data_IF_277034146865
#
_entry.id   IF_277034146865
#
_cell.length_a   1.000
_cell.length_b   1.000
_cell.length_c   1.000
_cell.angle_alpha   90.00
_cell.angle_beta   90.00
_cell.angle_gamma   90.00
#
_symmetry.space_group_name_H-M   'P 1'
#
loop_
_entity.id
_entity.type
_entity.pdbx_description
1 polymer ?
#
# COMPACT_ATOMS: atom_id res chain seq x y z
N UNK A 1 86.39 -25.51 0.02
CA UNK A 1 85.59 -25.92 -0.91
C UNK A 1 84.12 -25.86 -1.09
N UNK A 2 83.34 -25.04 -1.63
CA UNK A 2 82.32 -25.11 -1.69
C UNK A 2 82.00 -25.03 -3.48
N UNK A 3 81.72 -25.73 -4.11
CA UNK A 3 80.88 -25.24 -5.73
C UNK A 3 79.56 -25.66 -6.05
N UNK A 4 79.60 -23.41 -6.41
CA UNK A 4 78.24 -23.25 -6.14
C UNK A 4 77.76 -24.17 -7.67
N UNK A 5 77.29 -25.24 -8.12
CA UNK A 5 76.90 -25.41 -9.14
C UNK A 5 76.02 -24.07 -9.92
N UNK A 6 76.42 -23.67 -10.61
CA UNK A 6 75.49 -22.72 -11.55
C UNK A 6 74.67 -23.28 -12.51
N UNK A 7 73.22 -23.10 -12.09
CA UNK A 7 72.04 -24.22 -13.10
C UNK A 7 72.36 -23.39 -14.36
N UNK A 8 72.70 -24.48 -15.52
CA UNK A 8 72.53 -24.17 -16.74
C UNK A 8 71.78 -23.23 -17.20
N UNK A 9 72.34 -22.00 -18.51
CA UNK A 9 70.76 -21.67 -19.46
C UNK A 9 69.75 -21.96 -19.28
N UNK A 10 69.88 -23.54 -19.76
CA UNK A 10 68.49 -24.09 -20.02
C UNK A 10 67.77 -24.55 -19.49
N UNK A 11 68.10 -24.57 -17.71
CA UNK A 11 67.48 -25.34 -16.55
C UNK A 11 66.84 -23.66 -16.49
N UNK A 12 67.64 -22.64 -15.85
CA UNK A 12 66.97 -21.44 -15.81
C UNK A 12 65.66 -20.81 -17.15
N UNK A 13 65.85 -21.26 -18.24
CA UNK A 13 64.67 -21.17 -19.00
C UNK A 13 63.48 -21.67 -18.71
N UNK A 14 64.11 -23.06 -18.57
CA UNK A 14 63.00 -24.13 -18.24
C UNK A 14 61.81 -24.10 -16.81
N UNK A 15 62.58 -23.47 -15.91
CA UNK A 15 62.25 -22.89 -14.94
C UNK A 15 60.96 -21.85 -14.68
N UNK A 16 61.74 -21.12 -15.46
CA UNK A 16 60.75 -19.50 -16.18
C UNK A 16 59.94 -19.61 -16.70
N UNK A 17 59.81 -20.67 -17.78
CA UNK A 17 58.49 -21.13 -18.74
C UNK A 17 57.49 -21.93 -17.59
N UNK A 18 58.32 -22.64 -16.78
CA UNK A 18 57.05 -23.69 -15.93
C UNK A 18 56.68 -22.26 -14.75
N UNK A 19 57.12 -21.51 -14.19
CA UNK A 19 56.85 -20.57 -13.45
C UNK A 19 55.65 -19.45 -14.37
N UNK A 20 55.83 -19.40 -15.78
CA UNK A 20 55.31 -18.61 -15.92
C UNK A 20 53.46 -19.24 -16.56
N UNK A 21 53.71 -20.70 -16.61
CA UNK A 21 52.62 -21.34 -17.00
C UNK A 21 52.09 -22.19 -16.06
N UNK A 22 52.51 -22.20 -14.94
CA UNK A 22 51.70 -22.00 -13.45
C UNK A 22 50.63 -20.80 -13.21
N UNK A 23 51.48 -19.44 -13.09
CA UNK A 23 51.07 -18.19 -13.38
C UNK A 23 49.89 -17.81 -14.56
N UNK A 24 49.98 -18.42 -15.66
CA UNK A 24 48.47 -18.95 -16.73
C UNK A 24 47.51 -19.68 -16.52
N UNK A 25 47.97 -20.74 -15.56
CA UNK A 25 47.07 -21.63 -15.47
C UNK A 25 46.11 -20.93 -13.87
N UNK A 26 46.79 -20.49 -13.00
CA UNK A 26 46.08 -20.15 -11.80
C UNK A 26 45.38 -18.94 -12.05
N UNK A 27 46.10 -18.05 -13.24
CA UNK A 27 45.08 -16.72 -13.49
C UNK A 27 43.69 -17.19 -14.48
N UNK A 28 43.88 -18.45 -15.12
CA UNK A 28 42.34 -19.08 -15.65
C UNK A 28 41.63 -19.49 -14.45
N UNK A 29 42.24 -20.10 -14.03
CA UNK A 29 41.39 -20.74 -12.75
C UNK A 29 40.29 -19.37 -12.28
N UNK A 30 41.38 -18.85 -11.65
CA UNK A 30 40.61 -17.81 -11.01
C UNK A 30 39.44 -16.62 -11.80
N UNK A 31 39.93 -16.87 -13.06
CA UNK A 31 38.48 -16.57 -14.25
C UNK A 31 37.86 -17.33 -14.36
N UNK A 32 37.96 -18.76 -14.08
CA UNK A 32 36.87 -20.20 -14.57
C UNK A 32 35.96 -19.51 -13.14
N UNK A 33 34.70 -18.99 -13.99
CA UNK A 33 33.58 -18.43 -12.61
C UNK A 33 32.83 -19.17 -12.42
N UNK A 34 32.50 -20.39 -11.31
CA UNK A 34 31.84 -21.23 -10.75
C UNK A 34 30.67 -21.64 -11.99
N UNK A 35 30.09 -22.76 -12.41
CA UNK A 35 28.59 -23.15 -13.16
C UNK A 35 27.50 -22.54 -12.50
N UNK A 36 27.90 -22.05 -11.10
CA UNK A 36 26.27 -21.32 -10.46
C UNK A 36 26.40 -20.05 -10.72
N UNK A 37 27.68 -19.43 -10.48
CA UNK A 37 27.66 -18.09 -11.14
C UNK A 37 27.67 -17.31 -12.03
N UNK A 38 27.57 -18.49 -13.31
CA UNK A 38 27.39 -18.14 -14.27
C UNK A 38 25.45 -18.43 -14.42
N UNK A 39 25.34 -19.70 -13.82
CA UNK A 39 23.81 -19.77 -13.94
C UNK A 39 23.01 -18.36 -12.99
N UNK A 40 23.45 -17.98 -12.32
CA UNK A 40 22.73 -16.95 -11.75
C UNK A 40 23.49 -15.48 -12.34
N UNK A 41 24.12 -14.88 -13.08
CA UNK A 41 23.88 -14.14 -13.53
C UNK A 41 23.41 -14.00 -15.14
N UNK A 42 23.04 -15.46 -15.68
CA UNK A 42 22.31 -15.93 -16.59
C UNK A 42 20.72 -15.72 -16.56
N UNK A 43 20.63 -16.27 -15.04
CA UNK A 43 18.75 -15.44 -14.37
C UNK A 43 18.71 -14.30 -13.90
N UNK A 44 19.74 -13.78 -13.95
CA UNK A 44 19.63 -12.10 -13.73
C UNK A 44 19.76 -11.20 -15.10
N UNK A 45 20.31 -11.61 -15.97
CA UNK A 45 19.90 -11.27 -17.35
C UNK A 45 18.78 -10.94 -17.77
N UNK A 46 18.61 -12.69 -17.83
CA UNK A 46 17.11 -13.23 -17.81
C UNK A 46 15.85 -12.31 -17.46
N UNK A 47 16.42 -11.89 -16.35
CA UNK A 47 15.32 -11.09 -15.53
C UNK A 47 15.39 -9.44 -15.73
N UNK A 48 16.57 -9.13 -15.35
CA UNK A 48 16.85 -7.63 -15.84
C UNK A 48 16.44 -6.55 -16.94
N UNK A 49 15.47 -7.44 -17.99
CA UNK A 49 14.32 -6.60 -18.55
C UNK A 49 12.71 -7.14 -18.17
N UNK A 50 12.77 -7.95 -17.41
CA UNK A 50 11.21 -7.80 -16.54
C UNK A 50 11.24 -7.56 -15.47
N UNK A 51 10.73 -6.63 -15.37
CA UNK A 51 10.15 -5.88 -13.99
C UNK A 51 9.36 -6.79 -13.55
N UNK A 52 9.22 -6.66 -12.03
CA UNK A 52 8.67 -7.87 -10.93
C UNK A 52 7.08 -7.66 -11.12
N UNK A 53 6.56 -8.45 -11.70
CA UNK A 53 5.37 -9.03 -11.62
C UNK A 53 4.71 -8.66 -13.81
N UNK A 54 6.10 -8.06 -14.19
CA UNK A 54 6.15 -8.00 -16.38
C UNK A 54 5.96 -9.15 -16.30
N UNK A 55 4.71 -9.50 -17.32
CA UNK A 55 3.90 -10.48 -18.00
C UNK A 55 2.82 -11.17 -17.55
N UNK A 56 2.87 -11.06 -16.02
CA UNK A 56 1.86 -11.94 -15.30
C UNK A 56 0.45 -11.22 -15.07
N UNK A 57 0.99 -9.89 -15.11
CA UNK A 57 -0.22 -8.82 -14.81
C UNK A 57 -0.42 -8.00 -16.25
N UNK A 58 -1.84 -8.12 -16.52
CA UNK A 58 -2.62 -6.89 -17.65
C UNK A 58 -3.07 -5.73 -17.00
N UNK A 59 -3.57 -5.00 -17.80
CA UNK A 59 -4.27 -3.90 -17.82
C UNK A 59 -5.75 -4.24 -17.20
N UNK A 60 -6.14 -2.93 -16.45
CA UNK A 60 -7.34 -3.18 -16.01
C UNK A 60 -8.52 -3.26 -16.64
N UNK A 61 -8.25 -2.37 -17.57
CA UNK A 61 -9.38 -2.43 -19.27
C UNK A 61 -9.70 -4.21 -19.44
N UNK A 62 -8.30 -4.82 -19.59
CA UNK A 62 -9.04 -6.25 -20.44
C UNK A 62 -9.86 -6.54 -19.39
N UNK A 63 -9.82 -6.58 -17.88
CA UNK A 63 -10.59 -7.15 -16.94
C UNK A 63 -12.28 -7.11 -17.59
N UNK A 64 -12.39 -5.17 -17.70
CA UNK A 64 -13.59 -4.60 -17.97
C UNK A 64 -14.22 -5.22 -19.35
N UNK A 65 -13.63 -5.69 -20.45
CA UNK A 65 -14.12 -6.73 -21.43
C UNK A 65 -15.26 -7.45 -20.66
N UNK A 66 -14.98 -8.23 -20.11
CA UNK A 66 -15.61 -9.39 -19.47
C UNK A 66 -16.86 -9.23 -18.47
N UNK A 67 -16.24 -8.16 -17.48
CA UNK A 67 -16.62 -7.64 -16.47
C UNK A 67 -16.38 -6.18 -16.22
N UNK A 68 -18.06 -5.70 -16.95
CA UNK A 68 -17.65 -4.35 -17.19
C UNK A 68 -18.67 -3.55 -16.20
N UNK A 69 -19.82 -4.34 -15.55
CA UNK A 69 -20.61 -3.78 -14.36
C UNK A 69 -19.71 -3.28 -12.71
N UNK A 70 -18.74 -4.61 -12.37
CA UNK A 70 -17.74 -4.96 -11.85
C UNK A 70 -16.69 -3.58 -11.45
N UNK A 71 -16.43 -3.36 -13.04
CA UNK A 71 -15.11 -2.93 -13.43
C UNK A 71 -15.53 -0.94 -13.18
N UNK A 72 -17.10 -0.77 -13.82
CA UNK A 72 -17.35 0.32 -13.72
C UNK A 72 -17.50 1.05 -12.11
N UNK A 73 -18.25 -0.06 -11.11
CA UNK A 73 -18.54 -0.14 -9.40
C UNK A 73 -16.93 0.30 -9.53
N UNK A 74 -15.93 -0.45 -9.62
CA UNK A 74 -15.00 -0.54 -8.66
C UNK A 74 -14.05 1.04 -8.67
N UNK A 75 -14.52 1.64 -10.34
CA UNK A 75 -13.89 3.48 -10.60
C UNK A 75 -14.35 4.58 -9.26
N UNK A 76 -15.59 3.99 -8.84
CA UNK A 76 -15.95 4.71 -8.26
C UNK A 76 -15.82 4.58 -6.77
N UNK A 77 -14.66 3.45 -6.32
CA UNK A 77 -14.58 3.49 -4.71
C UNK A 77 -13.30 4.12 -4.50
N UNK A 78 -13.12 3.91 -2.72
CA UNK A 78 -11.87 4.78 -2.43
C UNK A 78 -10.78 3.83 -3.12
N UNK A 79 -10.70 2.67 -3.04
CA UNK A 79 -9.62 1.57 -3.58
C UNK A 79 -9.33 1.72 -5.11
N UNK A 80 -10.21 2.51 -6.24
CA UNK A 80 -10.12 2.93 -7.20
C UNK A 80 -8.84 4.27 -7.39
N UNK A 81 -8.69 4.65 -6.08
CA UNK A 81 -8.38 6.49 -6.25
C UNK A 81 -6.78 6.09 -4.77
N UNK A 82 -6.82 5.58 -4.70
CA UNK A 82 -5.75 5.32 -2.90
C UNK A 82 -4.18 5.83 -3.18
N UNK A 83 -3.76 6.13 -4.84
CA UNK A 83 -2.44 7.01 -4.81
C UNK A 83 -2.94 7.34 -6.23
N UNK A 84 -1.71 8.75 -6.49
CA UNK A 84 -1.71 8.99 -7.81
C UNK A 84 -0.60 9.98 -8.12
N UNK A 85 0.21 9.77 -9.13
CA UNK A 85 0.76 11.39 -9.12
C UNK A 85 0.18 12.63 -8.22
N UNK A 86 1.01 13.14 -8.02
CA UNK A 86 0.69 14.79 -7.19
C UNK A 86 -0.19 15.89 -8.08
N UNK A 87 0.74 15.78 -9.26
CA UNK A 87 -0.05 16.58 -10.58
C UNK A 87 -1.41 16.05 -10.86
N UNK A 88 -1.57 15.05 -11.09
CA UNK A 88 -2.71 14.06 -11.86
C UNK A 88 -3.73 14.17 -10.55
N UNK A 89 -3.48 14.34 -9.25
CA UNK A 89 -4.51 14.54 -8.25
C UNK A 89 -5.81 15.75 -8.76
N UNK A 90 -7.10 15.17 -8.57
CA UNK A 90 -8.21 16.39 -8.99
C UNK A 90 -7.93 17.69 -7.91
N UNK A 91 -7.45 18.05 -6.85
CA UNK A 91 -7.09 18.73 -5.99
C UNK A 91 -5.98 19.42 -6.21
N UNK A 92 -4.90 19.39 -6.66
CA UNK A 92 -3.87 19.79 -7.00
C UNK A 92 -4.17 21.40 -7.01
N UNK A 93 -5.01 21.52 -8.41
CA UNK A 93 -4.73 23.13 -8.75
C UNK A 93 -5.21 23.87 -8.11
N UNK A 94 -6.23 23.30 -7.37
CA UNK A 94 -6.61 24.10 -6.10
C UNK A 94 -5.92 24.15 -4.66
N UNK A 95 -4.61 23.72 -4.61
CA UNK A 95 -3.38 23.85 -4.10
C UNK A 95 -2.63 25.15 -4.36
N UNK A 96 -2.92 25.74 -5.74
CA UNK A 96 -2.11 26.78 -5.87
C UNK A 96 -2.46 28.01 -5.43
N UNK A 97 -0.90 28.95 -4.75
CA UNK A 97 -1.06 30.25 -3.85
C UNK A 97 -1.49 29.91 -2.99
N UNK A 98 -1.66 28.72 -2.14
CA UNK A 98 -2.54 28.64 -1.21
C UNK A 98 -1.38 28.83 -0.03
N UNK A 99 -1.00 28.87 1.41
CA UNK A 99 -0.12 28.80 2.31
C UNK A 99 -0.71 27.72 3.87
N UNK A 100 0.22 27.22 4.58
CA UNK A 100 -0.46 26.78 5.77
C UNK A 100 0.56 27.57 6.64
N UNK A 101 0.14 27.82 7.75
CA UNK A 101 0.97 28.25 8.72
C UNK A 101 1.23 27.06 9.79
N UNK A 102 2.56 26.68 10.20
CA UNK A 102 2.79 25.49 11.31
C UNK A 102 2.52 25.90 12.80
N UNK A 103 1.57 25.44 12.94
CA UNK A 103 1.74 26.03 14.82
C UNK A 103 2.00 25.90 15.75
N UNK A 104 3.36 24.60 15.32
CA UNK A 104 4.26 24.25 16.36
C UNK A 104 5.78 24.69 15.91
N UNK A 105 5.71 24.68 14.85
CA UNK A 105 6.96 25.21 14.09
C UNK A 105 7.67 26.79 13.65
N UNK A 106 6.40 27.42 13.75
CA UNK A 106 6.47 28.49 13.34
C UNK A 106 7.02 29.22 11.49
N UNK A 107 7.02 27.69 11.16
CA UNK A 107 7.43 28.07 9.71
C UNK A 107 6.12 28.06 8.65
N UNK A 108 5.78 29.04 7.86
CA UNK A 108 4.95 28.96 6.74
C UNK A 108 5.06 28.08 5.65
N UNK A 109 4.15 27.50 4.90
CA UNK A 109 4.17 26.62 3.87
C UNK A 109 3.43 27.29 2.86
N UNK A 110 4.48 27.37 1.41
CA UNK A 110 3.59 28.48 0.65
C UNK A 110 3.30 26.77 -0.94
N UNK A 111 2.14 27.23 -1.70
CA UNK A 111 2.14 25.63 -2.41
C UNK A 111 1.81 26.56 -3.92
N UNK A 112 2.52 26.11 -4.25
CA UNK A 112 2.73 25.99 -6.58
C UNK A 112 2.45 24.97 -7.01
N UNK A 113 1.28 25.25 -7.74
CA UNK A 113 1.03 24.28 -8.85
C UNK A 113 0.92 24.68 -9.89
N UNK A 114 1.81 24.12 -11.18
CA UNK A 114 2.05 24.00 -12.08
C UNK A 114 1.74 22.92 -13.10
N UNK A 115 0.80 23.09 -14.24
CA UNK A 115 0.29 21.36 -15.30
C UNK A 115 1.72 20.71 -15.63
N UNK A 116 2.70 21.48 -16.26
CA UNK A 116 4.05 20.90 -16.21
C UNK A 116 5.04 20.43 -15.33
N UNK A 117 5.37 21.62 -14.28
CA UNK A 117 6.50 21.53 -13.14
C UNK A 117 6.01 20.45 -11.98
N UNK A 118 4.50 20.67 -12.17
CA UNK A 118 3.52 19.51 -11.21
C UNK A 118 3.39 20.21 -9.02
N UNK A 119 3.07 19.62 -8.23
CA UNK A 119 2.83 20.68 -7.65
C UNK A 119 4.41 20.66 -6.40
N UNK A 120 4.81 21.57 -5.61
CA UNK A 120 5.69 21.79 -5.10
C UNK A 120 5.24 22.89 -3.98
N UNK A 121 6.15 22.42 -2.82
CA UNK A 121 6.07 23.40 -1.28
C UNK A 121 7.21 24.39 -1.09
N UNK A 122 7.31 25.29 -0.59
CA UNK A 122 8.48 26.01 -0.19
C UNK A 122 8.19 26.71 1.28
N UNK A 123 9.12 26.95 1.99
CA UNK A 123 9.30 27.76 3.03
C UNK A 123 10.37 28.89 3.12
N UNK A 124 9.74 29.93 2.34
CA UNK A 124 10.75 31.51 2.16
C UNK A 124 11.35 31.44 3.52
N UNK A 125 11.35 31.54 4.77
CA UNK A 125 11.43 32.16 6.06
C UNK A 125 12.89 31.15 6.25
N UNK A 126 12.86 30.35 5.86
CA UNK A 126 14.20 29.28 5.88
C UNK A 126 14.79 28.75 4.87
N UNK A 127 14.36 28.76 3.69
CA UNK A 127 15.12 28.24 2.44
C UNK A 127 14.49 29.13 1.14
N UNK A 128 14.56 30.25 1.34
CA UNK A 128 14.07 31.16 -0.31
C UNK A 128 12.65 30.11 -0.65
N UNK A 129 12.77 30.63 -2.22
CA UNK A 129 11.85 30.00 -2.70
C UNK A 129 12.13 28.76 -3.42
N UNK A 130 13.38 27.80 -2.60
CA UNK A 130 13.73 26.62 -3.34
C UNK A 130 12.21 25.62 -2.99
N UNK A 131 12.01 25.05 -4.13
CA UNK A 131 10.97 24.28 -4.31
C UNK A 131 11.11 22.93 -3.47
N UNK A 132 10.22 22.16 -2.81
CA UNK A 132 10.08 20.81 -2.65
C UNK A 132 9.38 20.29 -2.90
N UNK A 133 9.92 19.21 -4.09
CA UNK A 133 8.62 18.89 -5.07
C UNK A 133 7.51 17.94 -4.31
N UNK A 134 6.27 17.97 -4.76
CA UNK A 134 5.52 16.62 -3.94
C UNK A 134 5.06 15.81 -5.10
N UNK A 135 5.41 14.68 -5.25
CA UNK A 135 5.75 13.59 -5.87
C UNK A 135 3.73 13.01 -6.24
N UNK A 136 3.74 12.54 -5.19
CA UNK A 136 2.74 11.76 -5.04
C UNK A 136 1.82 12.05 -3.92
N UNK A 137 0.38 11.66 -4.12
CA UNK A 137 -0.95 12.33 -3.61
C UNK A 137 -1.14 10.70 -2.84
N UNK A 138 -1.31 10.38 -1.61
CA UNK A 138 -1.62 9.41 -0.82
C UNK A 138 -3.13 9.84 -0.45
N UNK A 139 -3.88 8.87 -0.60
CA UNK A 139 -5.33 8.92 -0.28
C UNK A 139 -6.42 8.86 -1.18
N UNK A 140 -7.60 8.37 -1.00
CA UNK A 140 -9.09 8.41 -1.94
C UNK A 140 -9.62 9.82 -2.07
N UNK A 141 -9.03 11.24 -1.32
CA UNK A 141 -9.95 12.18 -1.60
C UNK A 141 -10.91 12.41 -0.77
N UNK A 142 -11.72 11.51 -0.61
CA UNK A 142 -12.80 11.39 0.28
C UNK A 142 -13.08 11.93 2.17
N UNK A 143 -11.56 11.86 2.31
CA UNK A 143 -11.32 12.41 3.91
C UNK A 143 -9.94 13.54 3.93
N UNK A 144 -8.92 12.28 3.46
CA UNK A 144 -7.68 13.41 3.68
C UNK A 144 -6.70 13.29 2.28
N UNK A 145 -5.65 13.48 1.60
CA UNK A 145 -4.40 12.80 0.92
C UNK A 145 -3.22 14.17 1.75
N UNK A 146 -2.40 12.94 1.44
CA UNK A 146 -1.02 13.27 2.10
C UNK A 146 -0.22 13.28 1.35
N UNK A 147 0.74 13.98 1.07
CA UNK A 147 1.84 14.19 0.16
C UNK A 147 2.95 13.35 0.36
N UNK A 148 3.99 12.14 -0.78
CA UNK A 148 4.78 11.82 -0.36
C UNK A 148 6.58 12.42 -1.61
N UNK A 149 7.50 13.21 -1.41
CA UNK A 149 8.44 12.94 -2.15
C UNK A 149 9.59 11.72 -2.00
N UNK A 150 10.47 11.40 -3.51
CA UNK A 150 11.65 10.50 -3.02
C UNK A 150 12.60 11.06 -3.72
N UNK A 151 13.61 10.64 -2.74
CA UNK A 151 14.98 11.91 -2.48
C UNK A 151 15.79 11.08 -2.42
N UNK A 152 16.84 11.37 -3.09
CA UNK A 152 18.63 10.53 -2.78
C UNK A 152 18.44 10.39 -1.46
N UNK A 153 18.99 9.27 -0.79
CA UNK A 153 19.03 8.91 0.58
C UNK A 153 21.04 9.21 0.78
N UNK A 154 21.47 9.11 1.64
CA UNK A 154 23.09 9.52 1.88
C UNK A 154 24.03 8.41 1.44
N UNK A 155 23.24 6.82 1.19
CA UNK A 155 23.55 5.77 1.07
C UNK A 155 23.60 5.33 -0.63
N UNK A 156 23.18 6.48 -1.92
CA UNK A 156 23.12 5.99 -2.81
C UNK A 156 21.37 5.31 -2.97
N UNK A 157 20.79 5.57 -1.99
CA UNK A 157 18.94 4.24 -2.43
C UNK A 157 18.16 5.80 -2.31
N UNK A 158 16.90 5.53 -2.56
CA UNK A 158 15.62 6.35 -2.11
C UNK A 158 15.12 6.81 -0.70
N UNK A 159 15.07 7.60 -0.23
CA UNK A 159 14.42 8.00 1.05
C UNK A 159 13.12 8.75 0.86
N UNK A 160 11.58 8.17 1.59
CA UNK A 160 10.62 8.93 1.50
C UNK A 160 10.39 10.01 2.50
N UNK A 161 9.81 11.63 2.18
CA UNK A 161 9.22 12.04 2.73
C UNK A 161 7.83 12.38 3.04
N UNK A 162 6.83 12.02 3.97
CA UNK A 162 5.25 12.21 3.97
C UNK A 162 5.82 13.22 4.38
N UNK A 163 4.59 14.39 3.51
CA UNK A 163 4.56 15.57 4.08
C UNK A 163 4.22 16.39 5.21
N UNK A 164 4.53 17.15 5.75
CA UNK A 164 4.00 17.46 7.17
C UNK A 164 2.52 17.80 7.16
N UNK A 165 2.16 18.38 6.23
CA UNK A 165 0.72 18.94 5.84
C UNK A 165 -0.15 18.15 5.03
N UNK A 166 -1.22 17.98 5.44
CA UNK A 166 -1.58 16.99 4.58
C UNK A 166 -3.10 17.87 3.93
N UNK A 167 -3.84 17.29 3.27
CA UNK A 167 -5.28 18.03 2.39
C UNK A 167 -6.38 17.36 3.27
N UNK A 168 -7.42 18.15 4.00
CA UNK A 168 -8.84 17.66 4.04
C UNK A 168 -9.76 18.28 2.97
N UNK A 169 -10.62 17.22 2.40
CA UNK A 169 -11.57 17.43 1.85
C UNK A 169 -12.91 17.89 2.63
N UNK A 170 -13.57 18.78 3.20
CA UNK A 170 -15.07 19.24 3.03
C UNK A 170 -16.11 19.48 2.61
N UNK A 171 -17.21 20.25 3.30
CA UNK A 171 -17.77 21.01 2.50
C UNK A 171 -17.57 22.24 1.85
N UNK A 172 -16.61 22.70 2.65
CA UNK A 172 -16.57 23.87 1.93
C UNK A 172 -15.11 23.92 1.13
N UNK A 173 -15.04 22.72 0.17
CA UNK A 173 -13.79 22.93 -0.14
C UNK A 173 -12.37 22.43 0.56
N UNK A 174 -11.17 22.52 -0.19
CA UNK A 174 -10.20 22.09 0.35
C UNK A 174 -9.69 22.94 1.65
N UNK A 175 -9.25 21.84 2.85
CA UNK A 175 -8.18 22.57 3.90
C UNK A 175 -6.96 22.10 4.16
N UNK A 176 -6.07 22.21 5.03
CA UNK A 176 -4.90 22.45 4.68
C UNK A 176 -4.53 22.00 6.10
N UNK A 177 -4.18 21.18 6.58
CA UNK A 177 -3.68 20.54 8.11
C UNK A 177 -2.64 19.75 8.25
N UNK A 178 -2.00 19.31 9.75
CA UNK A 178 -0.84 18.74 10.20
C UNK A 178 -0.94 17.64 9.59
N UNK A 179 -0.54 16.60 8.82
CA UNK A 179 -0.56 15.12 8.56
C UNK A 179 -0.47 14.36 10.56
N UNK A 180 -1.60 13.56 10.33
CA UNK A 180 -1.48 12.85 11.47
C UNK A 180 0.06 11.99 12.29
N UNK A 181 0.04 12.26 13.56
CA UNK A 181 1.05 11.46 14.13
C UNK A 181 2.46 12.03 13.82
N UNK A 182 2.58 13.11 12.94
CA UNK A 182 3.74 14.11 12.87
C UNK A 182 4.21 14.14 14.53
N UNK A 183 5.65 14.72 14.83
CA UNK A 183 5.97 15.54 15.88
C UNK A 183 5.39 16.98 16.36
N UNK A 184 5.05 17.18 17.35
CA UNK A 184 5.00 18.96 17.62
C UNK A 184 6.56 19.28 17.56
N UNK A 185 7.22 18.91 18.19
CA UNK A 185 8.88 19.48 17.80
C UNK A 185 9.68 20.35 17.22
N UNK A 186 10.46 20.61 17.48
CA UNK A 186 11.87 20.89 16.14
C UNK A 186 12.28 20.06 15.37
N UNK A 187 12.35 20.01 14.13
CA UNK A 187 12.81 18.76 13.42
C UNK A 187 14.26 18.71 13.59
N UNK A 188 14.81 17.42 13.48
CA UNK A 188 16.52 16.80 14.01
C UNK A 188 16.77 17.47 12.80
N UNK A 189 16.35 17.16 11.70
CA UNK A 189 17.03 16.99 10.52
C UNK A 189 16.95 18.53 9.56
N UNK A 190 16.97 19.04 8.67
CA UNK A 190 16.57 20.22 7.54
C UNK A 190 15.65 19.99 6.77
N UNK A 191 15.71 18.77 6.67
CA UNK A 191 14.42 17.80 5.31
C UNK A 191 13.28 18.06 5.99
N UNK A 192 13.36 17.75 7.82
CA UNK A 192 12.26 17.34 8.39
C UNK A 192 10.90 18.10 8.63
N UNK A 193 11.44 19.73 7.84
CA UNK A 193 10.88 20.56 8.05
C UNK A 193 9.90 20.59 6.72
N UNK A 194 10.37 19.60 5.80
CA UNK A 194 8.70 19.33 5.03
C UNK A 194 7.73 17.81 4.88
N UNK A 195 8.42 17.40 6.45
CA UNK A 195 7.94 16.00 6.42
C UNK A 195 8.44 14.98 7.48
N UNK A 196 7.83 13.88 7.77
CA UNK A 196 8.40 12.63 8.28
C UNK A 196 9.60 11.85 7.18
N UNK A 197 10.60 11.75 7.79
CA UNK A 197 11.31 10.98 6.92
C UNK A 197 11.23 9.33 6.97
N UNK A 198 10.91 8.76 5.70
CA UNK A 198 10.25 7.60 5.91
C UNK A 198 11.27 6.90 5.44
N UNK A 199 11.83 5.32 5.85
CA UNK A 199 13.07 4.46 5.52
C UNK A 199 12.64 3.19 4.67
N UNK A 200 13.04 3.26 3.46
CA UNK A 200 12.50 1.70 2.11
C UNK A 200 11.81 1.21 2.64
N UNK A 201 11.92 0.46 3.71
CA UNK A 201 11.19 -0.58 4.14
C UNK A 201 9.59 -0.15 4.38
N UNK A 202 9.73 1.16 4.93
CA UNK A 202 8.33 1.84 5.68
C UNK A 202 7.56 2.74 3.98
N UNK A 203 8.39 2.47 2.97
CA UNK A 203 8.01 2.72 1.90
C UNK A 203 7.59 2.08 1.37
N UNK A 204 7.75 0.58 0.77
CA UNK A 204 7.65 -0.42 0.17
C UNK A 204 6.06 -0.70 0.65
N UNK A 205 5.98 -0.91 2.21
CA UNK A 205 4.41 -1.20 3.19
C UNK A 205 3.45 -0.48 2.59
N UNK A 206 4.13 0.94 2.49
CA UNK A 206 2.61 2.05 1.90
C UNK A 206 2.32 1.68 0.49
N UNK A 207 3.59 1.53 -0.35
CA UNK A 207 2.63 0.62 -1.97
C UNK A 207 2.17 -0.68 -2.12
N UNK A 208 2.47 -1.68 -0.63
CA UNK A 208 1.64 -2.84 -0.74
C UNK A 208 0.05 -2.41 -0.31
N UNK A 209 0.18 -1.34 0.03
CA UNK A 209 -1.09 -0.91 0.55
C UNK A 209 -2.42 -0.14 -0.55
N UNK A 210 -1.38 0.84 -1.20
CA UNK A 210 -1.92 2.18 -1.77
C UNK A 210 -1.99 1.58 -3.09
N UNK A 211 -0.99 0.39 -3.86
CA UNK A 211 -0.83 0.19 -5.56
C UNK A 211 -0.65 -1.15 -5.73
N UNK A 212 -1.06 -1.26 -6.68
CA UNK A 212 -1.89 -2.28 -7.07
C UNK A 212 0.05 -3.55 -8.06
N UNK A 213 1.09 -2.22 -8.37
CA UNK A 213 2.12 -2.31 -8.87
C UNK A 213 2.90 -1.23 -8.47
N UNK A 214 4.03 -1.56 -8.33
CA UNK A 214 5.19 -0.19 -8.39
C UNK A 214 6.51 -0.39 -7.28
N UNK A 215 7.73 -0.64 -8.20
CA UNK A 215 8.80 -0.59 -7.77
C UNK A 215 9.51 1.04 -7.37
N UNK A 216 10.16 1.22 -6.47
CA UNK A 216 10.63 2.38 -5.99
C UNK A 216 12.24 2.31 -6.40
N UNK A 217 12.49 2.95 -7.62
CA UNK A 217 13.93 3.42 -7.92
C UNK A 217 14.33 4.48 -8.63
N UNK A 218 15.31 4.82 -8.30
CA UNK A 218 16.36 6.60 -8.66
C UNK A 218 15.14 7.40 -8.73
N UNK A 219 14.39 7.38 -7.45
CA UNK A 219 14.01 8.07 -6.79
C UNK A 219 12.51 8.48 -7.31
N UNK A 220 11.80 7.33 -7.91
CA UNK A 220 10.71 7.42 -8.51
C UNK A 220 9.95 5.93 -8.60
N UNK A 221 8.49 5.78 -8.46
CA UNK A 221 8.06 4.77 -8.36
C UNK A 221 7.94 4.23 -10.13
N UNK A 222 8.27 2.95 -10.42
CA UNK A 222 8.29 2.37 -11.69
C UNK A 222 7.66 1.44 -11.60
N UNK A 223 6.27 0.96 -12.83
CA UNK A 223 5.38 0.29 -13.51
C UNK A 223 4.19 0.75 -12.31
N UNK A 224 4.15 1.57 -12.01
CA UNK A 224 3.22 2.36 -11.33
C UNK A 224 1.85 2.01 -11.73
N UNK A 225 0.80 1.05 -10.51
CA UNK A 225 -0.54 1.00 -10.87
C UNK A 225 -1.17 1.95 -10.09
N UNK A 226 -1.50 3.42 -9.81
CA UNK A 226 -1.34 3.93 -8.49
C UNK A 226 -3.07 3.71 -7.65
N UNK A 227 -3.23 2.14 -7.72
CA UNK A 227 -4.72 2.03 -7.16
C UNK A 227 -4.88 0.73 -6.30
N UNK A 228 -5.81 0.92 -5.88
CA UNK A 228 -6.10 -1.03 -5.31
C UNK A 228 -6.90 -1.68 -6.12
N UNK A 229 -6.92 -2.07 -7.23
CA UNK A 229 -7.23 -2.63 -8.67
C UNK A 229 -7.87 -4.07 -8.44
N UNK A 230 -8.11 -4.42 -9.81
CA UNK A 230 -9.26 -5.45 -9.72
C UNK A 230 -7.57 -6.58 -8.95
N UNK A 231 -6.53 -6.88 -9.98
CA UNK A 231 -5.28 -7.63 -9.73
C UNK A 231 -4.76 -7.29 -8.55
N UNK A 232 -4.72 -6.40 -7.61
CA UNK A 232 -4.52 -6.46 -5.96
C UNK A 232 -5.00 -7.63 -5.33
N UNK A 233 -6.44 -7.60 -5.42
CA UNK A 233 -6.98 -8.29 -4.72
C UNK A 233 -7.46 -10.05 -5.16
N UNK A 234 -7.41 -10.00 -6.86
CA UNK A 234 -7.41 -11.24 -7.20
C UNK A 234 -6.46 -12.21 -7.96
N UNK A 235 -4.93 -11.06 -7.93
CA UNK A 235 -3.73 -11.59 -8.26
C UNK A 235 -4.07 -11.38 -9.70
N UNK A 236 -2.17 -11.38 -10.17
CA UNK A 236 -1.89 -11.19 -11.85
C UNK A 236 -3.27 -11.77 -12.87
N UNK A 237 -3.45 -11.15 -13.72
CA UNK A 237 -5.04 -11.55 -14.87
C UNK A 237 -4.66 -12.76 -15.80
N UNK A 238 -3.27 -12.20 -16.43
CA UNK A 238 -2.73 -12.88 -17.96
C UNK A 238 -3.23 -14.31 -17.60
N UNK A 239 -3.01 -15.20 -17.09
CA UNK A 239 -2.90 -16.57 -17.18
C UNK A 239 -5.08 -16.80 -17.67
N UNK A 240 -5.57 -16.24 -16.24
CA UNK A 240 -7.29 -16.24 -16.38
C UNK A 240 -7.85 -15.52 -17.79
N UNK A 241 -7.37 -14.55 -18.06
CA UNK A 241 -7.51 -13.97 -19.45
C UNK A 241 -7.06 -14.50 -20.56
N UNK A 242 -5.90 -15.71 -20.58
CA UNK A 242 -5.87 -16.26 -21.90
C UNK A 242 -6.17 -17.63 -21.66
N UNK A 243 -6.56 -17.63 -20.57
CA UNK A 243 -7.78 -19.26 -20.79
C UNK A 243 -9.22 -19.07 -20.80
N UNK A 244 -10.13 -18.03 -20.80
CA UNK A 244 -11.02 -17.43 -21.29
C UNK A 244 -11.45 -17.45 -22.49
N UNK A 245 -10.16 -16.50 -22.99
CA UNK A 245 -10.29 -16.24 -24.39
C UNK A 245 -9.83 -17.81 -25.53
N UNK A 246 -9.22 -18.61 -24.65
CA UNK A 246 -9.17 -19.61 -25.44
C UNK A 246 -10.69 -20.75 -25.34
N UNK A 247 -11.16 -20.53 -23.71
CA UNK A 247 -12.07 -21.58 -23.61
C UNK A 247 -13.63 -20.70 -24.73
N UNK A 248 -13.06 -19.27 -24.83
CA UNK A 248 -14.73 -18.61 -25.69
C UNK A 248 -14.26 -19.22 -27.20
N UNK A 249 -12.90 -19.25 -27.82
CA UNK A 249 -13.01 -19.20 -29.27
C UNK A 249 -12.87 -21.20 -29.33
N UNK A 250 -13.26 -21.71 -28.58
CA UNK A 250 -13.59 -23.34 -28.37
C UNK A 250 -14.96 -23.43 -28.60
N UNK A 251 -15.78 -22.74 -28.05
CA UNK A 251 -17.36 -22.27 -27.64
C UNK A 251 -17.88 -22.82 -26.28
N UNK A 252 -16.82 -22.79 -25.43
CA UNK A 252 -16.97 -23.28 -24.00
C UNK A 252 -17.16 -21.98 -23.12
N UNK A 253 -17.86 -22.14 -21.80
CA UNK A 253 -18.10 -21.20 -21.19
C UNK A 253 -17.52 -21.81 -19.51
N UNK A 254 -16.58 -21.25 -19.36
CA UNK A 254 -15.84 -22.08 -17.80
C UNK A 254 -16.59 -21.91 -16.75
N UNK A 255 -16.68 -22.37 -15.90
CA UNK A 255 -17.42 -22.57 -14.57
C UNK A 255 -16.69 -21.31 -13.87
N UNK A 256 -17.55 -20.59 -12.85
CA UNK A 256 -17.01 -19.38 -11.77
C UNK A 256 -15.90 -20.17 -11.11
N UNK A 257 -15.09 -19.57 -10.87
CA UNK A 257 -14.00 -20.18 -10.12
C UNK A 257 -14.90 -19.88 -8.45
N UNK A 258 -14.67 -21.19 -7.87
CA UNK A 258 -14.98 -21.39 -5.84
C UNK A 258 -14.85 -20.15 -4.95
N UNK A 259 -15.98 -19.56 -4.86
CA UNK A 259 -15.68 -18.64 -4.14
C UNK A 259 -14.89 -19.01 -2.45
N UNK A 260 -14.04 -17.70 -2.40
CA UNK A 260 -12.86 -17.90 -1.14
C UNK A 260 -13.67 -18.01 0.03
N UNK A 261 -13.32 -18.86 0.89
CA UNK A 261 -13.85 -19.01 2.20
C UNK A 261 -14.10 -17.71 3.08
N UNK A 262 -14.47 -17.88 4.00
CA UNK A 262 -14.51 -16.52 4.65
C UNK A 262 -13.41 -16.20 5.56
N UNK A 263 -12.53 -16.81 5.84
CA UNK A 263 -11.69 -16.90 6.52
C UNK A 263 -10.03 -16.02 5.23
N UNK A 264 -10.32 -16.67 4.39
CA UNK A 264 -9.67 -16.61 2.99
C UNK A 264 -9.84 -14.93 2.62
N UNK A 265 -10.56 -14.27 2.77
CA UNK A 265 -11.37 -13.19 2.42
C UNK A 265 -11.20 -12.38 3.50
N UNK A 266 -11.10 -12.65 4.60
CA UNK A 266 -10.86 -11.59 5.77
C UNK A 266 -8.92 -11.87 5.72
N UNK A 267 -8.37 -12.51 5.30
CA UNK A 267 -6.59 -12.49 4.96
C UNK A 267 -6.56 -11.95 3.93
N UNK A 268 -7.46 -11.62 2.98
CA UNK A 268 -7.17 -10.99 1.12
C UNK A 268 -7.49 -9.24 1.74
N UNK A 269 -8.34 -9.37 2.56
CA UNK A 269 -8.75 -7.74 3.13
C UNK A 269 -7.90 -7.12 4.34
N UNK A 270 -7.06 -8.23 5.01
CA UNK A 270 -6.19 -7.61 6.55
C UNK A 270 -4.88 -7.33 6.16
N UNK A 271 -4.68 -7.71 4.41
CA UNK A 271 -3.50 -7.18 4.23
C UNK A 271 -3.31 -5.82 3.66
N UNK A 272 -4.03 -5.06 4.30
CA UNK A 272 -4.67 -3.57 4.24
C UNK A 272 -5.50 -3.13 5.38
N UNK A 273 -6.46 -3.54 5.18
CA UNK A 273 -7.56 -3.26 6.38
C UNK A 273 -7.11 -4.01 7.96
N UNK A 274 -5.77 -4.08 8.29
CA UNK A 274 -4.36 -4.17 9.41
C UNK A 274 -5.62 -5.38 9.84
N UNK A 275 -3.92 -6.13 10.58
CA UNK A 275 -4.07 -6.57 11.52
C UNK A 275 -3.12 -6.29 12.59
N UNK A 276 -2.83 -6.02 13.74
CA UNK A 276 -2.10 -5.68 14.41
C UNK A 276 -1.23 -6.91 14.49
N UNK A 277 -0.08 -6.86 14.81
CA UNK A 277 1.00 -7.73 14.89
C UNK A 277 1.03 -7.80 16.49
N UNK A 278 -0.11 -6.97 17.20
CA UNK A 278 0.19 -6.28 18.44
C UNK A 278 -1.61 -7.18 19.18
N UNK A 279 -1.93 -7.87 18.31
CA UNK A 279 -3.14 -9.05 18.60
C UNK A 279 -3.27 -8.79 20.38
N UNK A 280 -2.53 -8.91 21.23
CA UNK A 280 -2.66 -8.64 22.89
C UNK A 280 -3.15 -7.30 23.15
N UNK A 281 -2.54 -6.54 22.33
CA UNK A 281 -2.80 -5.04 22.81
C UNK A 281 -3.84 -4.44 22.45
N UNK A 282 -4.66 -4.39 21.93
CA UNK A 282 -5.66 -4.36 20.95
C UNK A 282 -6.71 -5.26 21.42
N UNK A 283 -6.66 -6.34 21.81
CA UNK A 283 -7.78 -7.18 22.52
C UNK A 283 -7.98 -6.77 24.10
N UNK A 284 -6.97 -5.90 24.25
CA UNK A 284 -6.69 -4.89 25.70
C UNK A 284 -7.44 -3.86 25.91
N UNK A 285 -7.86 -3.28 24.57
CA UNK A 285 -8.51 -2.23 24.17
C UNK A 285 -9.51 -1.75 23.89
N UNK A 286 -10.71 -2.44 23.95
CA UNK A 286 -12.04 -2.44 23.52
C UNK A 286 -12.49 -1.07 23.04
N UNK A 287 -13.16 -1.02 22.22
CA UNK A 287 -13.41 0.45 21.23
C UNK A 287 -12.48 1.81 21.64
N UNK A 288 -11.13 1.49 21.54
CA UNK A 288 -10.30 2.36 21.19
C UNK A 288 -10.05 2.71 19.99
N UNK A 289 -9.81 4.03 19.68
CA UNK A 289 -9.47 4.20 18.42
C UNK A 289 -8.40 3.29 17.49
N UNK A 290 -7.45 3.16 18.14
CA UNK A 290 -6.77 1.95 17.38
C UNK A 290 -6.90 0.53 17.36
N UNK A 291 -8.41 -0.23 18.16
CA UNK A 291 -8.85 -0.99 17.88
C UNK A 291 -9.90 -0.88 16.78
N UNK A 292 -11.00 0.19 16.80
CA UNK A 292 -11.51 0.39 15.66
C UNK A 292 -11.15 0.71 14.16
N UNK A 293 -9.83 0.98 14.25
CA UNK A 293 -8.75 0.81 12.67
C UNK A 293 -8.83 -0.50 12.53
N UNK A 294 -8.42 -1.50 12.98
CA UNK A 294 -8.08 -2.94 12.23
C UNK A 294 -9.52 -3.54 12.13
N UNK A 295 -10.47 -3.21 10.99
CA UNK A 295 -11.54 -4.03 11.14
C UNK A 295 -11.43 -5.35 11.12
N UNK A 296 -10.35 -6.15 10.67
CA UNK A 296 -10.44 -7.46 10.03
C UNK A 296 -10.03 -8.09 11.84
N UNK A 297 -9.64 -7.20 12.81
CA UNK A 297 -9.02 -8.16 14.01
C UNK A 297 -10.64 -7.84 14.94
N UNK A 298 -11.35 -6.49 15.40
CA UNK A 298 -12.21 -6.45 15.61
C UNK A 298 -13.63 -7.84 15.25
N UNK A 299 -13.68 -7.53 13.96
CA UNK A 299 -14.34 -8.77 13.20
C UNK A 299 -13.99 -10.35 13.46
N UNK A 300 -12.57 -10.55 13.94
CA UNK A 300 -12.70 -11.93 13.96
C UNK A 300 -12.83 -12.28 15.26
N UNK A 301 -13.31 -11.17 16.62
CA UNK A 301 -13.19 -11.14 17.76
C UNK A 301 -14.85 -11.07 18.23
N UNK A 302 -15.63 -11.05 17.19
CA UNK A 302 -16.95 -11.11 17.27
C UNK A 302 -17.69 -12.24 17.40
N UNK A 303 -18.65 -11.90 18.29
CA UNK A 303 -19.69 -13.31 18.31
C UNK A 303 -20.36 -13.45 17.30
N UNK A 304 -20.96 -12.87 16.35
CA UNK A 304 -21.11 -13.22 14.46
C UNK A 304 -20.30 -13.75 14.15
N UNK A 305 -18.83 -13.63 13.93
CA UNK A 305 -17.55 -13.71 13.35
C UNK A 305 -18.00 -15.67 14.04
N UNK A 306 -17.33 -15.63 15.41
CA UNK A 306 -17.05 -16.82 16.03
C UNK A 306 -18.19 -17.87 15.88
N UNK A 307 -19.51 -17.33 15.88
CA UNK A 307 -20.83 -18.11 15.91
C UNK A 307 -21.21 -18.54 14.54
N UNK A 308 -20.62 -18.44 13.19
CA UNK A 308 -20.96 -18.30 11.96
C UNK A 308 -20.57 -19.36 11.17
N UNK A 309 -19.61 -20.18 12.14
CA UNK A 309 -18.84 -21.35 11.24
C UNK A 309 -18.30 -20.93 10.13
N UNK A 310 -17.49 -20.46 9.65
CA UNK A 310 -17.21 -19.80 8.21
C UNK A 310 -18.08 -18.96 7.50
N UNK A 311 -19.44 -18.95 7.64
CA UNK A 311 -20.41 -18.44 6.90
C UNK A 311 -19.53 -16.94 6.48
N UNK A 312 -19.46 -16.06 8.25
CA UNK A 312 -19.44 -14.59 7.78
C UNK A 312 -17.92 -14.03 7.40
N UNK A 313 -17.79 -13.14 6.50
CA UNK A 313 -16.84 -12.40 6.15
C UNK A 313 -16.99 -11.15 5.77
N UNK A 314 -16.19 -9.92 5.17
CA UNK A 314 -16.02 -9.03 5.00
C UNK A 314 -17.28 -8.40 3.49
N UNK A 315 -17.61 -9.46 2.77
CA UNK A 315 -18.40 -9.36 1.51
C UNK A 315 -19.80 -9.87 2.16
N UNK A 316 -19.90 -10.16 3.40
CA UNK A 316 -21.28 -10.84 3.88
C UNK A 316 -22.07 -9.81 3.79
N UNK A 317 -21.44 -8.45 3.89
CA UNK A 317 -22.02 -7.25 4.55
C UNK A 317 -21.48 -6.02 3.53
N UNK A 318 -20.59 -5.64 2.98
CA UNK A 318 -19.75 -4.97 1.91
C UNK A 318 -19.38 -5.47 0.77
N UNK A 319 -19.89 -4.84 -0.57
CA UNK A 319 -19.66 -5.06 -1.95
C UNK A 319 -18.19 -4.89 -2.06
N UNK A 320 -17.35 -5.31 -2.48
CA UNK A 320 -16.11 -4.96 -2.37
C UNK A 320 -15.52 -4.49 -3.94
N UNK A 321 -16.56 -4.22 -4.73
CA UNK A 321 -16.25 -3.68 -6.00
C UNK A 321 -17.18 -2.53 -6.16
N UNK A 322 -18.07 -1.75 -4.83
CA UNK A 322 -18.80 -0.80 -5.12
C UNK A 322 -18.32 0.25 -3.51
N UNK A 323 -18.67 1.68 -3.56
CA UNK A 323 -18.23 2.39 -2.92
C UNK A 323 -19.23 2.24 -1.38
N UNK A 324 -18.51 1.94 -0.53
CA UNK A 324 -19.54 1.75 0.95
C UNK A 324 -20.44 2.34 1.38
N UNK A 325 -21.64 1.45 1.52
CA UNK A 325 -22.79 2.47 1.65
C UNK A 325 -22.71 3.73 2.72
N UNK A 326 -23.32 4.83 2.51
CA UNK A 326 -23.33 6.04 3.38
C UNK A 326 -24.55 5.77 4.16
N UNK A 327 -25.49 4.69 4.19
CA UNK A 327 -27.05 4.49 4.88
C UNK A 327 -26.64 3.51 5.29
N UNK A 328 -26.95 3.29 7.00
CA UNK A 328 -27.00 2.60 8.14
C UNK A 328 -28.68 0.90 7.74
N UNK A 329 -29.41 2.14 7.13
CA UNK A 329 -30.56 0.69 6.58
C UNK A 329 -30.11 -0.06 5.91
N UNK A 330 -28.94 0.27 4.94
CA UNK A 330 -28.25 -0.51 3.96
C UNK A 330 -27.58 -1.90 4.45
N UNK A 331 -27.29 -1.56 5.89
CA UNK A 331 -26.76 -2.96 6.60
C UNK A 331 -27.27 -3.39 7.52
N UNK A 332 -28.69 -3.17 8.00
CA UNK A 332 -29.82 -3.42 8.52
C UNK A 332 -30.28 -4.52 7.93
N UNK A 333 -30.39 -4.52 6.66
CA UNK A 333 -30.69 -6.30 6.18
C UNK A 333 -29.96 -6.80 5.86
N UNK A 334 -28.75 -6.39 6.01
CA UNK A 334 -27.92 -7.89 6.39
C UNK A 334 -27.64 -8.32 8.07
N UNK A 335 -28.17 -7.69 8.70
CA UNK A 335 -28.41 -8.03 9.97
C UNK A 335 -29.56 -9.19 10.23
N UNK A 336 -30.81 -8.66 9.17
CA UNK A 336 -31.79 -9.53 9.80
C UNK A 336 -31.89 -10.31 9.01
N UNK A 337 -31.04 -10.78 7.87
CA UNK A 337 -30.66 -12.09 7.33
C UNK A 337 -30.45 -12.95 8.33
N UNK A 338 -29.88 -13.15 9.43
CA UNK A 338 -29.56 -13.28 11.06
C UNK A 338 -30.43 -13.55 12.17
N UNK A 339 -30.43 -12.02 12.11
CA UNK A 339 -31.48 -11.77 13.43
C UNK A 339 -32.89 -11.98 13.23
N UNK A 340 -33.24 -12.00 12.06
CA UNK A 340 -34.80 -11.97 11.43
C UNK A 340 -35.39 -13.16 11.83
N UNK A 341 -34.43 -14.40 11.13
CA UNK A 341 -34.56 -15.80 11.35
C UNK A 341 -35.36 -16.47 12.09
N UNK A 342 -36.31 -17.21 12.48
CA UNK A 342 -36.87 -17.83 13.19
C UNK A 342 -35.97 -18.39 14.60
N UNK A 343 -36.43 -18.39 15.61
CA UNK A 343 -35.74 -18.93 16.39
C UNK A 343 -34.04 -17.84 17.13
N UNK A 344 -33.97 -16.88 15.98
CA UNK A 344 -33.30 -15.97 16.62
C UNK A 344 -33.29 -14.98 17.79
N UNK A 345 -32.56 -14.29 18.56
CA UNK A 345 -32.95 -13.74 19.79
C UNK A 345 -32.95 -12.01 18.59
N UNK A 346 -34.47 -11.64 19.22
CA UNK A 346 -35.22 -10.76 18.30
C UNK A 346 -34.10 -9.28 19.11
N UNK A 347 -33.81 -8.08 18.67
CA UNK A 347 -33.63 -6.72 19.23
C UNK A 347 -34.93 -6.44 20.16
N UNK A 348 -34.55 -6.56 21.71
CA UNK A 348 -36.19 -5.82 22.31
C UNK A 348 -36.00 -4.46 22.36
N UNK A 349 -35.03 -3.89 21.38
CA UNK A 349 -35.63 -2.03 21.50
C UNK A 349 -35.56 -1.54 19.80
N UNK A 350 -35.06 -2.23 19.02
CA UNK A 350 -35.84 -1.91 17.71
C UNK A 350 -35.54 -3.30 16.87
N UNK A 351 -36.22 -4.67 16.87
CA UNK A 351 -36.35 -5.06 15.93
C UNK A 351 -35.94 -5.38 14.97
N UNK A 352 -36.26 -4.56 13.89
CA UNK A 352 -36.51 -4.32 12.47
C UNK A 352 -35.54 -3.12 12.00
N UNK A 353 -35.23 -1.93 12.82
CA UNK A 353 -34.16 -0.91 11.98
C UNK A 353 -33.19 -0.48 13.22
N UNK A 354 -32.33 0.35 12.92
CA UNK A 354 -31.24 1.00 13.95
C UNK A 354 -30.04 0.35 14.43
N UNK A 355 -29.97 -0.84 14.01
CA UNK A 355 -29.32 -1.87 15.10
C UNK A 355 -27.61 -1.35 14.91
N UNK A 356 -26.80 -0.62 13.61
CA UNK A 356 -25.82 -0.02 13.67
C UNK A 356 -25.47 0.74 14.60
N UNK A 357 -26.65 1.59 15.09
CA UNK A 357 -25.84 2.51 16.24
C UNK A 357 -26.13 2.23 17.14
N UNK A 358 -26.45 0.98 17.77
CA UNK A 358 -26.04 0.42 18.86
C UNK A 358 -25.38 -0.27 19.35
N UNK A 359 -24.86 -1.34 18.27
CA UNK A 359 -24.23 -2.82 18.13
C UNK A 359 -23.03 -2.07 17.37
N UNK A 360 -22.31 -1.00 16.24
CA UNK A 360 -21.66 -0.98 15.49
C UNK A 360 -21.04 0.89 15.87
N UNK A 361 -21.27 1.25 17.11
CA UNK A 361 -21.14 3.11 17.03
C UNK A 361 -20.12 3.53 16.67
N UNK A 362 -20.21 4.61 16.11
CA UNK A 362 -18.87 5.53 15.97
C UNK A 362 -18.37 5.69 16.58
N UNK A 363 -16.63 5.69 16.59
CA UNK A 363 -15.89 6.31 17.84
C UNK A 363 -15.14 7.19 16.70
N UNK A 364 -15.65 8.34 17.42
CA UNK A 364 -14.51 9.77 17.23
C UNK A 364 -12.93 9.40 17.20
N UNK A 365 -12.15 9.33 16.45
CA UNK A 365 -11.17 9.39 15.77
C UNK A 365 -10.20 11.11 15.45
N UNK A 366 -9.46 11.51 16.63
CA UNK A 366 -8.52 12.91 16.33
C UNK A 366 -9.85 13.69 15.83
N UNK A 367 -10.85 13.92 16.27
CA UNK A 367 -11.56 15.27 16.20
C UNK A 367 -12.48 15.05 14.43
N UNK A 368 -12.01 13.88 14.05
CA UNK A 368 -12.09 13.78 12.40
C UNK A 368 -12.84 12.55 11.76
N UNK A 369 -12.67 11.41 12.54
CA UNK A 369 -13.05 10.09 11.59
C UNK A 369 -14.16 9.72 12.20
N UNK A 370 -15.39 9.25 12.07
CA UNK A 370 -16.48 8.02 12.72
C UNK A 370 -16.04 7.02 12.23
N UNK A 371 -15.22 6.27 12.72
CA UNK A 371 -14.96 4.47 12.32
C UNK A 371 -15.64 3.68 13.29
N UNK A 372 -17.08 3.03 12.47
CA UNK A 372 -17.57 1.87 13.32
C UNK A 372 -16.85 0.78 13.59
N UNK A 373 -16.97 0.51 14.99
CA UNK A 373 -16.68 -0.85 15.67
C UNK A 373 -17.09 -1.85 14.84
N UNK A 374 -16.11 -2.93 14.20
CA UNK A 374 -16.23 -4.40 14.05
C UNK A 374 -16.58 -5.28 14.39
N UNK A 375 -16.61 -5.39 16.37
CA UNK A 375 -16.61 -6.17 17.14
C UNK A 375 -18.44 -6.56 17.01
N UNK A 376 -19.16 -5.44 16.54
CA UNK A 376 -20.72 -6.18 16.40
C UNK A 376 -21.07 -6.05 17.97
N UNK A 377 -21.19 -5.35 18.60
CA UNK A 377 -21.43 -5.38 20.11
C UNK A 377 -22.38 -4.68 20.73
N UNK A 378 -23.53 -5.23 21.76
CA UNK A 378 -23.84 -3.77 22.43
C UNK A 378 -22.79 -3.19 23.49
N UNK A 379 -22.41 -2.29 23.37
CA UNK A 379 -21.40 -1.56 24.83
C UNK A 379 -22.22 -1.49 26.04
N UNK A 380 -21.78 -1.60 26.83
CA UNK A 380 -21.95 -1.21 28.17
C UNK A 380 -22.42 0.06 28.71
N UNK A 381 -23.20 0.41 29.45
CA UNK A 381 -23.49 2.30 29.38
C UNK A 381 -22.20 2.48 29.97
N UNK A 382 -21.60 3.83 29.90
CA UNK A 382 -20.34 4.52 30.26
C UNK A 382 -20.49 4.69 31.37
N UNK A 383 -20.00 4.75 32.29
CA UNK A 383 -19.88 4.41 33.91
C UNK A 383 -19.57 6.57 33.38
N UNK A 384 -20.75 7.22 34.24
CA UNK A 384 -20.66 8.70 34.13
C UNK A 384 -19.58 9.10 35.27
#
# INVERSE_FOLDING_TARGET
MHQRWALSRRTRIALWLAAAGLLAVGASVLTLRSPRERALRHAETVLANVPPGFGLYVDDSLCAECHPQEAASHAETGHARTLRPAAQWPGAAGLDKRTFQDPHRGVKYHYRFDPQDGLAATIPERFGNDPFPLMYAFGSGKRRVTFLSLIPNRFGGTAGIEHRVSVRSGKDGISLELTPGHPSGPPAQQVENFGRVLDPALLERCLECHATRGEIRDQEIQGLEPNVGCQKCHGPGREHATAMREAESRGHQPSPPPRRSALEQIRACSRCHLQSDADNELKAMPDHIRSVRVQAAELLQSRCFTQSEDRLGCSTCHNPHAPIARDAADYVQRCLECHGAPGAVSCPVSPAADCVRCHMPAVEADGEVNRHDHRIRKKPPTAR
#
